data_IF_866625711937
#
_entry.id   IF_866625711937
#
_cell.length_a   1.000
_cell.length_b   1.000
_cell.length_c   1.000
_cell.angle_alpha   90.00
_cell.angle_beta   90.00
_cell.angle_gamma   90.00
#
_symmetry.space_group_name_H-M   'P 1'
#
loop_
_entity.id
_entity.type
_entity.pdbx_description
1 polymer ?
#
# COMPACT_ATOMS: atom_id res chain seq x y z
N UNK A 1 23.24 -26.93 -12.18
CA UNK A 1 23.37 -25.45 -11.55
C UNK A 1 22.16 -25.20 -11.42
N UNK A 2 21.50 -24.98 -10.25
CA UNK A 2 20.16 -25.07 -10.22
C UNK A 2 20.14 -23.08 -10.49
N UNK A 3 20.18 -22.24 -10.97
CA UNK A 3 19.51 -21.30 -10.82
C UNK A 3 18.23 -20.68 -10.05
N UNK A 4 18.56 -20.63 -8.53
CA UNK A 4 17.65 -19.88 -7.83
C UNK A 4 16.98 -19.16 -8.46
N UNK A 5 16.43 -19.18 -9.15
CA UNK A 5 15.14 -18.16 -9.49
C UNK A 5 14.90 -17.19 -8.23
N UNK A 6 15.41 -15.99 -7.76
CA UNK A 6 15.27 -15.51 -7.22
C UNK A 6 13.72 -14.67 -7.35
N UNK A 7 12.91 -15.38 -6.40
CA UNK A 7 11.55 -14.49 -7.02
C UNK A 7 11.54 -13.19 -6.61
N UNK A 8 11.51 -11.94 -7.63
CA UNK A 8 11.59 -10.59 -7.49
C UNK A 8 10.68 -10.24 -6.42
N UNK A 9 10.48 -10.65 -5.28
CA UNK A 9 9.50 -9.82 -4.87
C UNK A 9 9.40 -7.87 -4.47
N UNK A 10 8.18 -7.57 -5.05
CA UNK A 10 8.43 -5.65 -4.36
C UNK A 10 7.11 -5.63 -4.20
N UNK A 11 7.94 -4.94 -3.27
CA UNK A 11 6.46 -4.23 -2.02
C UNK A 11 5.93 -3.03 -1.81
N UNK A 12 5.15 -2.68 -2.25
CA UNK A 12 4.83 -1.17 -1.77
C UNK A 12 4.41 -1.15 -0.31
N UNK A 13 5.12 -0.35 0.72
CA UNK A 13 5.54 0.02 1.83
C UNK A 13 4.66 1.29 1.82
N UNK A 14 3.64 0.62 3.19
CA UNK A 14 2.98 2.31 3.69
C UNK A 14 3.00 2.21 4.93
N UNK A 15 3.84 3.63 5.18
CA UNK A 15 4.27 3.86 6.50
C UNK A 15 3.39 4.99 7.29
N UNK A 16 2.66 4.17 8.56
CA UNK A 16 1.94 5.61 9.55
C UNK A 16 2.57 5.63 10.67
N UNK A 17 2.65 7.19 10.66
CA UNK A 17 3.15 7.57 12.10
C UNK A 17 1.69 7.86 13.43
N UNK A 18 2.11 7.70 14.62
CA UNK A 18 1.46 8.43 15.30
C UNK A 18 0.27 8.91 15.39
N UNK A 19 0.98 10.23 14.67
CA UNK A 19 0.47 11.42 14.18
C UNK A 19 -0.96 11.39 13.07
N UNK A 20 -0.76 9.96 12.76
CA UNK A 20 -1.21 10.04 10.89
C UNK A 20 -0.97 10.59 10.18
N UNK A 21 0.10 11.13 9.98
CA UNK A 21 1.06 11.18 8.82
C UNK A 21 1.15 9.91 8.69
N UNK A 22 1.30 9.46 6.85
CA UNK A 22 1.87 8.69 6.49
C UNK A 22 2.52 8.44 4.85
N UNK A 23 3.89 7.75 4.70
CA UNK A 23 4.73 8.29 3.29
C UNK A 23 4.56 6.52 2.94
N UNK A 24 4.58 6.57 1.56
CA UNK A 24 4.66 5.29 0.87
C UNK A 24 6.07 5.09 -0.11
N UNK A 25 6.89 3.79 0.31
CA UNK A 25 8.40 3.64 -0.29
C UNK A 25 7.66 2.49 -1.08
N UNK A 26 8.14 2.05 -2.48
CA UNK A 26 8.30 1.06 -2.67
C UNK A 26 9.90 0.41 -2.57
N UNK A 27 9.33 -0.81 -2.24
CA UNK A 27 10.85 -1.99 -2.03
C UNK A 27 11.07 -3.16 -3.29
N UNK A 28 11.95 -2.62 -3.63
CA UNK A 28 12.58 -3.78 -4.59
C UNK A 28 13.91 -4.69 -4.70
N UNK A 29 13.47 -5.80 -4.70
CA UNK A 29 14.37 -7.03 -4.58
C UNK A 29 14.74 -6.97 -3.35
N UNK A 30 16.31 -6.97 -3.38
CA UNK A 30 17.21 -6.78 -2.04
C UNK A 30 16.57 -6.21 -1.13
N UNK A 31 15.74 -5.21 -1.00
CA UNK A 31 15.08 -4.33 -0.02
C UNK A 31 13.64 -5.53 1.10
N UNK A 32 13.28 -6.34 -0.03
CA UNK A 32 12.20 -6.74 0.40
C UNK A 32 12.60 -7.81 0.81
N UNK A 33 13.51 -8.60 0.89
CA UNK A 33 14.44 -9.41 1.40
C UNK A 33 13.65 -9.73 3.05
N UNK A 34 13.84 -8.82 3.65
CA UNK A 34 13.87 -8.52 5.03
C UNK A 34 12.22 -8.72 5.58
N UNK A 35 11.85 -8.15 4.77
CA UNK A 35 10.37 -8.54 5.26
C UNK A 35 9.28 -10.05 4.80
N UNK A 36 10.05 -10.73 4.01
CA UNK A 36 9.67 -12.08 3.96
C UNK A 36 9.36 -13.06 4.60
N UNK A 37 8.24 -13.78 5.17
CA UNK A 37 8.52 -14.63 5.78
C UNK A 37 7.55 -14.04 7.56
N UNK A 38 7.73 -12.61 7.43
CA UNK A 38 7.31 -11.71 8.85
C UNK A 38 6.21 -12.23 9.20
N UNK A 39 5.43 -12.14 10.10
CA UNK A 39 4.16 -12.52 10.45
C UNK A 39 3.51 -11.04 10.65
N UNK A 40 2.17 -10.80 10.40
CA UNK A 40 1.43 -9.83 11.27
C UNK A 40 1.37 -9.09 12.39
N UNK A 41 2.05 -8.47 12.94
CA UNK A 41 2.30 -7.80 14.37
C UNK A 41 4.02 -7.93 14.42
N UNK A 42 4.98 -8.65 13.89
CA UNK A 42 6.08 -8.59 13.78
C UNK A 42 6.87 -7.34 13.45
N UNK A 43 7.84 -7.02 14.08
CA UNK A 43 8.75 -5.99 14.51
C UNK A 43 9.57 -6.20 13.48
N UNK A 44 10.16 -4.77 12.75
CA UNK A 44 11.15 -4.88 11.66
C UNK A 44 12.08 -3.54 11.71
N UNK A 45 13.43 -3.61 11.59
CA UNK A 45 14.11 -2.57 11.41
C UNK A 45 13.79 -1.19 10.48
N UNK A 46 13.64 0.13 10.94
CA UNK A 46 13.13 0.76 9.87
C UNK A 46 14.38 1.88 8.93
N UNK A 47 15.35 0.70 8.88
CA UNK A 47 16.80 1.32 8.26
C UNK A 47 16.46 0.67 6.81
N UNK A 48 15.29 -0.39 6.45
CA UNK A 48 15.05 -0.71 5.27
C UNK A 48 14.46 0.67 4.53
N UNK A 49 14.17 1.35 5.41
CA UNK A 49 12.70 2.59 4.68
C UNK A 49 14.19 4.16 4.94
N UNK A 50 14.91 3.66 5.70
CA UNK A 50 16.12 5.21 5.99
C UNK A 50 15.19 5.71 6.92
N UNK A 51 15.01 4.82 7.96
CA UNK A 51 14.60 5.62 9.22
C UNK A 51 14.90 5.19 10.43
N UNK A 52 15.62 5.71 11.16
CA UNK A 52 15.72 4.99 12.47
C UNK A 52 14.88 4.44 13.49
N UNK A 53 14.71 3.40 13.82
CA UNK A 53 13.72 3.02 14.68
C UNK A 53 13.01 1.56 13.99
N UNK A 54 11.95 1.43 15.00
CA UNK A 54 10.86 -0.14 14.26
C UNK A 54 9.90 -0.08 13.58
N UNK A 55 9.65 -0.61 12.85
CA UNK A 55 8.67 -0.80 12.05
C UNK A 55 7.37 -1.93 12.51
N UNK A 56 6.66 -1.57 12.51
CA UNK A 56 5.39 -2.87 13.14
C UNK A 56 4.50 -3.16 12.12
N UNK A 57 4.43 -4.74 11.88
CA UNK A 57 3.44 -4.43 10.59
C UNK A 57 1.92 -4.87 11.29
N UNK A 58 1.49 -4.01 10.06
CA UNK A 58 -0.09 -4.08 10.60
C UNK A 58 -1.32 -4.93 9.53
N UNK A 59 -1.01 -4.76 8.56
CA UNK A 59 -1.43 -5.50 7.54
C UNK A 59 -1.28 -5.62 6.03
N UNK A 60 -1.82 -5.83 5.21
CA UNK A 60 -1.50 -6.00 3.53
C UNK A 60 -2.66 -6.18 2.92
N UNK A 61 -1.70 -6.50 1.72
CA UNK A 61 -2.77 -7.01 0.51
C UNK A 61 -2.14 -7.91 -0.63
N UNK A 62 -2.44 -8.82 -1.43
CA UNK A 62 -1.65 -9.00 -2.39
C UNK A 62 -2.05 -8.64 -3.89
N UNK A 63 -1.28 -9.06 -4.78
CA UNK A 63 -1.22 -8.51 -5.87
C UNK A 63 -2.98 -8.22 -6.66
N UNK A 64 -3.95 -9.11 -6.19
CA UNK A 64 -4.89 -9.45 -6.44
C UNK A 64 -5.89 -8.20 -5.63
N UNK A 65 -5.53 -7.43 -4.56
CA UNK A 65 -6.20 -6.76 -3.56
C UNK A 65 -7.14 -7.85 -2.35
N UNK A 66 -6.41 -8.78 -2.29
CA UNK A 66 -7.06 -9.82 -0.96
C UNK A 66 -6.72 -9.54 -0.04
N UNK A 67 -6.96 -8.93 0.89
CA UNK A 67 -6.77 -8.51 2.31
C UNK A 67 -5.89 -9.79 3.17
N UNK A 68 -4.94 -9.53 3.82
CA UNK A 68 -4.15 -10.20 4.82
C UNK A 68 -5.03 -9.85 6.57
N UNK A 69 -4.88 -11.14 6.84
CA UNK A 69 -6.06 -11.28 8.10
C UNK A 69 -4.66 -11.81 9.25
N UNK A 70 -4.96 -11.29 10.35
CA UNK A 70 -3.94 -11.50 11.54
C UNK A 70 -4.24 -12.59 12.10
N UNK A 71 -5.26 -13.34 11.87
CA UNK A 71 -5.72 -15.05 12.77
C UNK A 71 -5.87 -15.61 11.85
N UNK A 72 -5.45 -15.93 10.59
CA UNK A 72 -5.81 -16.59 9.59
C UNK A 72 -3.81 -16.98 9.56
N UNK A 73 -3.32 -17.83 9.89
CA UNK A 73 -2.12 -18.84 9.78
C UNK A 73 -1.42 -19.14 8.60
N UNK A 74 -0.65 -18.75 7.85
CA UNK A 74 -0.10 -19.33 6.84
C UNK A 74 0.20 -18.52 5.73
N UNK A 75 0.69 -18.21 4.49
CA UNK A 75 0.48 -17.69 3.77
C UNK A 75 -0.35 -17.64 1.84
N UNK A 76 -1.73 -18.56 2.49
CA UNK A 76 -1.90 -19.10 1.51
C UNK A 76 -3.49 -18.50 1.46
N UNK A 77 -4.05 -18.20 0.38
CA UNK A 77 -5.72 -17.68 0.43
C UNK A 77 -6.67 -18.57 1.18
N UNK A 78 -7.81 -18.59 1.75
CA UNK A 78 -8.80 -19.16 2.18
C UNK A 78 -9.99 -18.68 2.35
N UNK A 79 -10.80 -19.25 1.84
CA UNK A 79 -11.96 -19.11 2.08
C UNK A 79 -12.77 -18.85 3.63
N UNK A 80 -12.82 -18.09 4.23
CA UNK A 80 -13.71 -18.28 5.24
C UNK A 80 -14.74 -17.18 5.56
N UNK A 81 -15.91 -18.08 6.70
CA UNK A 81 -16.76 -17.43 6.66
C UNK A 81 -16.51 -16.02 8.06
N UNK A 82 -16.73 -15.37 7.76
CA UNK A 82 -16.57 -14.27 8.53
C UNK A 82 -18.00 -13.23 9.33
N UNK A 83 -17.48 -12.78 10.04
CA UNK A 83 -18.45 -11.52 11.03
C UNK A 83 -17.80 -10.01 10.39
N UNK A 84 -18.16 -9.65 10.92
CA UNK A 84 -17.50 -7.40 10.92
C UNK A 84 -16.19 -7.75 10.93
N UNK A 85 -14.86 -7.22 10.61
CA UNK A 85 -13.68 -7.06 10.58
C UNK A 85 -12.78 -7.11 9.09
N UNK A 86 -11.43 -7.21 9.13
CA UNK A 86 -10.92 -6.81 8.16
C UNK A 86 -11.51 -8.41 7.01
N UNK A 87 -11.58 -7.76 5.95
CA UNK A 87 -12.11 -8.62 4.63
C UNK A 87 -13.62 -8.22 4.71
N UNK A 88 -14.62 -7.71 5.82
CA UNK A 88 -15.99 -7.86 5.68
C UNK A 88 -16.12 -6.76 6.28
N UNK A 89 -16.94 -5.40 5.64
CA UNK A 89 -17.06 -4.29 6.55
C UNK A 89 -18.39 -4.10 6.98
N UNK A 90 -19.21 -4.80 6.42
CA UNK A 90 -20.45 -4.87 6.17
C UNK A 90 -21.46 -4.43 7.59
N UNK A 91 -22.17 -3.93 7.95
CA UNK A 91 -22.23 -2.97 9.33
C UNK A 91 -23.74 -4.15 9.50
N UNK A 92 -24.39 -4.55 9.02
CA UNK A 92 -25.73 -5.36 9.20
C UNK A 92 -25.45 -6.15 10.64
N UNK A 93 -26.28 -5.96 11.66
CA UNK A 93 -26.59 -6.93 13.04
C UNK A 93 -26.39 -8.83 12.35
N UNK A 94 -25.43 -9.48 12.55
CA UNK A 94 -25.62 -11.05 13.01
C UNK A 94 -25.39 -11.23 11.27
N UNK A 95 -25.01 -10.59 10.12
CA UNK A 95 -24.54 -10.90 9.06
C UNK A 95 -23.23 -11.71 8.91
N UNK A 96 -23.14 -12.95 8.26
CA UNK A 96 -21.97 -13.80 7.84
C UNK A 96 -21.89 -14.12 6.25
N UNK A 97 -20.78 -13.74 5.89
CA UNK A 97 -20.10 -14.07 4.77
C UNK A 97 -19.06 -14.58 4.44
N UNK A 98 -19.21 -15.63 3.64
CA UNK A 98 -17.57 -16.44 3.35
C UNK A 98 -17.07 -15.34 2.24
N UNK A 99 -15.97 -14.93 2.15
CA UNK A 99 -14.98 -14.10 1.76
C UNK A 99 -13.67 -14.66 1.49
N UNK A 100 -12.50 -14.25 0.55
CA UNK A 100 -11.56 -14.81 0.58
C UNK A 100 -10.50 -13.87 1.23
N UNK A 101 -10.12 -14.23 1.86
CA UNK A 101 -8.76 -13.72 3.04
C UNK A 101 -7.62 -14.35 2.75
N UNK A 102 -6.34 -13.69 3.04
CA UNK A 102 -5.17 -14.30 2.74
C UNK A 102 -4.62 -14.77 4.14
N UNK A 103 -3.42 -15.30 4.55
CA UNK A 103 -3.05 -15.65 5.58
C UNK A 103 -2.28 -14.17 6.24
N UNK A 104 -1.75 -14.37 7.52
CA UNK A 104 -0.80 -13.45 8.24
C UNK A 104 0.41 -13.23 7.89
N UNK A 105 1.54 -14.04 6.85
CA UNK A 105 2.85 -14.33 6.64
C UNK A 105 2.88 -13.48 5.15
N UNK A 106 3.67 -12.61 5.42
CA UNK A 106 3.84 -12.18 3.99
C UNK A 106 4.86 -12.79 3.34
N UNK A 107 4.82 -12.71 2.22
CA UNK A 107 4.70 -13.46 0.18
C UNK A 107 5.09 -12.97 -0.27
N UNK A 108 5.50 -13.64 -1.43
CA UNK A 108 6.03 -12.69 -2.83
C UNK A 108 5.15 -12.50 -3.67
N UNK A 109 3.76 -13.16 -3.01
CA UNK A 109 2.48 -12.64 -3.99
C UNK A 109 2.32 -11.03 -3.16
N UNK A 110 2.46 -10.69 -1.96
CA UNK A 110 1.96 -9.91 -1.28
C UNK A 110 2.56 -8.54 -2.52
N UNK A 111 1.55 -7.49 -2.24
CA UNK A 111 1.89 -6.23 -3.01
C UNK A 111 1.95 -4.94 -2.17
N UNK A 112 1.28 -4.77 -1.13
CA UNK A 112 1.07 -4.03 -0.37
C UNK A 112 1.61 -4.40 0.58
N UNK A 113 2.38 -3.46 1.61
CA UNK A 113 2.26 -3.90 3.45
C UNK A 113 2.05 -2.48 4.22
N UNK A 114 1.53 -3.26 4.84
CA UNK A 114 1.53 -1.54 6.25
C UNK A 114 1.67 -1.67 7.32
N UNK A 115 2.76 -0.85 7.80
CA UNK A 115 3.43 -0.49 8.84
C UNK A 115 3.06 0.16 9.31
N UNK A 116 3.12 0.27 10.88
CA UNK A 116 3.21 1.10 12.19
C UNK A 116 4.49 2.15 12.45
N UNK A 117 4.80 3.05 12.41
CA UNK A 117 6.14 3.66 12.77
C UNK A 117 6.17 4.10 14.58
N UNK A 118 6.91 3.95 14.91
CA UNK A 118 6.95 4.19 16.44
C UNK A 118 7.54 5.81 16.29
N UNK A 119 8.60 5.93 15.61
CA UNK A 119 9.20 7.40 15.79
C UNK A 119 8.05 8.52 15.00
N UNK A 120 8.31 9.34 14.63
CA UNK A 120 8.02 11.02 14.00
C UNK A 120 8.26 10.76 12.57
N UNK A 121 7.63 10.69 11.55
CA UNK A 121 7.63 10.89 10.19
C UNK A 121 8.21 12.66 9.87
N UNK A 122 9.43 12.86 9.67
CA UNK A 122 9.99 13.92 9.20
C UNK A 122 9.50 14.46 7.93
N UNK A 123 8.81 15.34 7.62
CA UNK A 123 8.67 15.89 6.09
C UNK A 123 9.86 15.77 5.35
N UNK A 124 10.52 15.00 4.34
CA UNK A 124 11.66 14.82 4.13
C UNK A 124 10.67 15.17 2.49
N UNK A 125 10.65 15.97 2.03
CA UNK A 125 9.62 16.24 0.53
C UNK A 125 10.63 15.29 -0.60
N UNK A 126 10.16 14.64 -1.01
CA UNK A 126 10.57 13.30 -1.83
C UNK A 126 11.16 14.48 -2.97
N UNK A 127 12.93 14.28 -3.26
CA UNK A 127 13.57 15.04 -3.83
C UNK A 127 12.41 14.94 -5.78
N UNK A 128 12.47 16.14 -5.74
CA UNK A 128 11.32 16.24 -7.18
C UNK A 128 12.57 15.98 -8.43
N UNK A 129 12.50 14.68 -8.84
CA UNK A 129 13.28 14.63 -10.18
C UNK A 129 12.14 13.99 -11.16
N UNK A 130 12.48 15.07 -12.17
CA UNK A 130 11.83 15.06 -13.44
C UNK A 130 10.38 14.87 -13.28
N UNK A 131 9.47 16.29 -13.97
CA UNK A 131 8.34 16.60 -14.52
C UNK A 131 8.99 17.90 -15.09
N UNK A 132 10.04 18.44 -15.26
CA UNK A 132 10.61 19.13 -16.52
C UNK A 132 10.36 18.83 -18.11
N UNK A 133 9.21 19.47 -18.14
CA UNK A 133 8.79 19.79 -20.69
C UNK A 133 8.17 18.45 -20.53
N UNK A 134 6.82 18.95 -20.88
CA UNK A 134 6.79 19.70 -22.03
C UNK A 134 4.93 20.60 -21.94
N UNK A 135 4.67 21.79 -21.90
CA UNK A 135 3.74 22.35 -22.35
C UNK A 135 3.35 23.22 -23.46
N UNK A 136 3.32 22.96 -24.26
CA UNK A 136 2.81 23.56 -25.78
C UNK A 136 1.81 24.58 -25.21
N UNK A 137 2.36 26.10 -25.03
CA UNK A 137 1.57 27.24 -24.95
C UNK A 137 0.45 26.84 -26.73
N UNK A 138 -0.56 27.38 -26.45
CA UNK A 138 -1.06 28.37 -27.28
C UNK A 138 -2.63 28.11 -26.89
N UNK A 139 -3.88 29.01 -27.69
CA UNK A 139 -3.85 30.42 -27.99
C UNK A 139 -4.98 31.38 -27.65
N UNK A 140 -4.89 32.21 -27.35
CA UNK A 140 -5.93 33.45 -27.34
C UNK A 140 -6.63 33.55 -28.95
N UNK A 141 -8.15 33.37 -28.82
CA UNK A 141 -8.93 33.79 -29.31
C UNK A 141 -10.48 34.33 -28.72
N UNK A 142 -10.26 35.05 -28.34
CA UNK A 142 -11.07 35.91 -27.96
C UNK A 142 -12.59 36.55 -28.97
N UNK A 143 -13.60 36.36 -27.73
CA UNK A 143 -14.64 36.83 -28.50
C UNK A 143 -14.48 38.01 -29.69
N UNK A 144 -15.94 37.89 -30.36
CA UNK A 144 -16.64 39.01 -30.38
C UNK A 144 -18.49 38.80 -29.76
N UNK A 145 -19.23 39.49 -29.23
CA UNK A 145 -20.16 40.00 -28.96
C UNK A 145 -20.86 41.03 -29.94
N UNK A 146 -22.06 40.71 -30.64
CA UNK A 146 -22.56 41.38 -30.75
C UNK A 146 -24.40 41.10 -31.26
N UNK A 147 -25.39 41.58 -30.10
CA UNK A 147 -26.32 42.20 -30.21
C UNK A 147 -27.65 42.59 -31.73
N UNK A 148 -28.31 42.03 -31.17
CA UNK A 148 -29.32 43.18 -31.71
C UNK A 148 -30.66 42.16 -32.23
N UNK A 149 -31.52 42.57 -31.73
CA UNK A 149 -33.02 42.94 -32.04
C UNK A 149 -33.77 41.97 -32.84
N UNK A 150 -35.28 42.12 -32.41
CA UNK A 150 -36.19 42.57 -32.82
C UNK A 150 -37.10 41.81 -33.68
N UNK A 151 -38.50 41.20 -33.41
CA UNK A 151 -39.07 41.54 -33.09
C UNK A 151 -40.69 40.37 -32.84
#
# INVERSE_FOLDING_TARGET
>A
SQIFEIAMANFKLTISDVKGKSITKELKEGDANPLMGLVIGAETDAAIVGLAGKLKITGGSDKSGVPMRGDLHGMARKRVLLSKGVGLQDTEHGLRKRKLVRGNTVSDEIFQVNCKYDGEIKDEAPPAEAAAEDAPKEDKKEAPAKEDKKE
#
